data_IF_430534656567
#
_entry.id   IF_430534656567
#
_cell.length_a   1.000
_cell.length_b   1.000
_cell.length_c   1.000
_cell.angle_alpha   90.00
_cell.angle_beta   90.00
_cell.angle_gamma   90.00
#
_symmetry.space_group_name_H-M   'P 1'
#
loop_
_entity.id
_entity.type
_entity.pdbx_description
1 polymer ?
#
# COMPACT_ATOMS: atom_id res chain seq x y z
N UNK A 1 6.20 -2.12 10.51
CA UNK A 1 5.30 -2.18 9.76
C UNK A 1 4.18 -1.36 10.57
N UNK A 2 3.69 -0.51 9.44
CA UNK A 2 2.92 0.70 9.47
C UNK A 2 1.04 0.01 9.36
N UNK A 3 1.13 -0.61 9.36
CA UNK A 3 -0.49 -1.29 8.93
C UNK A 3 -0.23 -1.79 10.65
N UNK A 4 -1.37 -1.39 10.66
CA UNK A 4 -2.62 -1.99 12.04
C UNK A 4 -3.46 -3.71 11.34
N UNK A 5 -3.40 -4.20 12.31
CA UNK A 5 -3.84 -5.82 12.18
C UNK A 5 -5.65 -5.47 11.78
N UNK A 6 -6.35 -4.66 12.69
CA UNK A 6 -7.57 -4.33 12.33
C UNK A 6 -8.22 -3.92 10.55
N UNK A 7 -7.54 -2.78 10.13
CA UNK A 7 -7.54 -2.68 8.78
C UNK A 7 -7.52 -3.71 7.72
N UNK A 8 -6.47 -4.61 8.26
CA UNK A 8 -5.98 -5.73 6.97
C UNK A 8 -7.16 -6.58 7.08
N UNK A 9 -7.41 -6.82 8.47
CA UNK A 9 -8.32 -8.16 8.79
C UNK A 9 -9.85 -7.45 7.92
N UNK A 10 -10.21 -6.28 7.79
CA UNK A 10 -10.95 -5.78 7.10
C UNK A 10 -11.10 -5.93 5.59
N UNK A 11 -9.90 -6.28 5.10
CA UNK A 11 -9.79 -6.04 3.94
C UNK A 11 -9.88 -7.47 3.45
N UNK A 12 -9.69 -8.35 4.39
CA UNK A 12 -9.85 -9.89 4.03
C UNK A 12 -10.78 -10.56 3.98
N UNK A 13 -11.94 -9.90 4.89
CA UNK A 13 -13.43 -10.22 4.73
C UNK A 13 -14.47 -9.78 3.78
N UNK A 14 -13.75 -8.41 3.22
CA UNK A 14 -14.05 -8.19 2.10
C UNK A 14 -13.88 -8.77 0.70
N UNK A 15 -12.64 -9.33 0.89
CA UNK A 15 -12.17 -10.40 0.23
C UNK A 15 -12.68 -11.90 -0.47
N UNK A 16 -13.86 -12.61 1.29
CA UNK A 16 -14.14 -13.23 1.49
C UNK A 16 -13.89 -14.29 2.48
N UNK A 17 -12.95 -13.89 3.00
CA UNK A 17 -12.27 -14.97 3.98
C UNK A 17 -13.26 -14.51 5.58
N UNK A 18 -13.71 -15.51 6.24
CA UNK A 18 -14.16 -15.76 7.05
C UNK A 18 -13.44 -15.59 8.52
N UNK A 19 -11.91 -16.20 8.32
CA UNK A 19 -11.73 -15.74 9.58
C UNK A 19 -9.88 -15.83 8.99
N UNK A 20 -9.26 -14.72 9.87
CA UNK A 20 -8.02 -14.75 9.32
C UNK A 20 -6.63 -14.19 10.89
N UNK A 21 -5.71 -15.30 10.87
CA UNK A 21 -5.09 -15.63 11.91
C UNK A 21 -4.09 -13.97 11.73
N UNK A 22 -3.29 -14.26 12.93
CA UNK A 22 -2.99 -12.95 13.23
C UNK A 22 -1.49 -12.53 12.15
N UNK A 23 -1.04 -13.79 12.01
CA UNK A 23 0.27 -13.93 11.14
C UNK A 23 -0.59 -13.76 10.11
N UNK A 24 -1.23 -14.07 9.22
CA UNK A 24 -1.50 -13.47 7.73
C UNK A 24 -1.83 -12.47 7.44
N UNK A 25 -2.87 -11.86 8.69
CA UNK A 25 -2.81 -10.56 8.88
C UNK A 25 -1.39 -9.52 8.41
N UNK A 26 -0.19 -10.41 9.57
CA UNK A 26 0.95 -9.70 9.41
C UNK A 26 1.53 -9.58 8.66
N UNK A 27 1.62 -10.97 7.76
CA UNK A 27 1.92 -11.24 6.89
C UNK A 27 1.90 -10.09 4.94
N UNK A 28 0.28 -10.22 5.31
CA UNK A 28 -0.38 -9.11 4.25
C UNK A 28 0.24 -7.92 4.29
N UNK A 29 0.63 -7.15 5.96
CA UNK A 29 0.95 -5.70 5.86
C UNK A 29 2.28 -5.42 5.34
N UNK A 30 3.29 -6.94 6.30
CA UNK A 30 4.59 -6.27 5.08
C UNK A 30 4.76 -6.21 3.55
N UNK A 31 3.17 -7.47 2.80
CA UNK A 31 3.83 -7.42 1.46
C UNK A 31 3.48 -5.86 1.24
N UNK A 32 2.01 -5.58 1.56
CA UNK A 32 1.54 -3.94 1.10
C UNK A 32 2.41 -3.04 1.55
N UNK A 33 3.24 -3.12 2.07
CA UNK A 33 4.42 -1.78 3.00
C UNK A 33 5.70 -2.18 1.23
N UNK A 34 5.72 -3.13 1.50
CA UNK A 34 6.79 -2.92 0.31
C UNK A 34 6.41 -3.12 -1.02
N UNK A 35 5.21 -2.99 -1.36
CA UNK A 35 4.50 -2.53 -2.53
C UNK A 35 4.27 -1.53 -2.84
N UNK A 36 3.71 -0.57 -1.49
CA UNK A 36 3.51 0.80 -1.10
C UNK A 36 5.09 1.36 -1.59
N UNK A 37 5.90 0.69 -0.68
CA UNK A 37 7.33 1.77 -1.06
C UNK A 37 7.69 1.70 -2.60
N UNK A 38 7.54 0.42 -3.18
CA UNK A 38 7.78 0.76 -4.44
C UNK A 38 7.07 1.57 -5.12
N UNK A 39 5.65 1.58 -5.25
CA UNK A 39 4.66 2.09 -6.14
C UNK A 39 5.22 3.98 -5.33
N UNK A 40 5.57 4.14 -4.15
CA UNK A 40 5.16 5.58 -4.12
C UNK A 40 7.10 5.95 -4.26
N UNK A 41 8.18 5.60 -4.73
CA UNK A 41 8.79 5.54 -5.34
C UNK A 41 9.02 6.01 -6.87
N UNK A 42 8.36 5.46 -7.73
CA UNK A 42 8.20 5.51 -8.80
C UNK A 42 7.18 6.77 -9.00
N UNK A 43 6.29 7.08 -8.30
CA UNK A 43 5.55 8.09 -8.20
C UNK A 43 5.79 9.54 -7.74
N UNK A 44 7.27 9.07 -6.87
CA UNK A 44 7.87 10.81 -6.30
C UNK A 44 8.75 10.92 -7.89
N UNK A 45 9.19 9.93 -8.24
CA UNK A 45 9.94 9.95 -9.29
C UNK A 45 9.31 10.81 -10.59
N UNK A 46 8.04 10.21 -10.55
CA UNK A 46 7.58 10.88 -12.04
C UNK A 46 7.25 12.27 -11.44
N UNK A 47 7.07 12.65 -10.24
CA UNK A 47 6.65 14.22 -9.64
C UNK A 47 7.84 15.14 -10.40
N UNK A 48 8.76 14.60 -9.53
CA UNK A 48 10.57 15.31 -9.74
C UNK A 48 10.85 15.47 -11.53
N UNK A 49 10.26 14.72 -12.36
CA UNK A 49 10.47 14.83 -13.10
C UNK A 49 9.21 15.60 -14.08
N UNK A 50 8.20 16.14 -13.59
CA UNK A 50 7.47 16.90 -14.07
C UNK A 50 7.69 18.55 -13.28
N UNK A 51 8.99 18.32 -12.49
CA UNK A 51 9.38 19.61 -11.74
C UNK A 51 8.59 20.04 -10.64
N UNK A 52 7.95 18.98 -10.20
CA UNK A 52 6.90 19.18 -8.56
C UNK A 52 7.67 18.57 -7.58
N UNK A 53 7.50 19.00 -6.27
CA UNK A 53 8.04 18.53 -5.33
C UNK A 53 7.26 17.88 -4.08
N UNK A 54 5.60 17.86 -4.94
CA UNK A 54 4.20 17.18 -4.32
C UNK A 54 4.05 16.14 -5.43
N UNK A 55 3.81 15.07 -4.55
CA UNK A 55 3.24 13.56 -5.75
C UNK A 55 1.86 13.91 -5.30
N UNK A 56 1.16 13.96 -6.63
CA UNK A 56 0.17 14.55 -7.00
C UNK A 56 -0.85 12.75 -7.51
N UNK A 57 -2.20 13.06 -7.49
CA UNK A 57 -2.76 11.54 -7.38
C UNK A 57 -2.60 10.99 -9.34
N UNK A 58 -2.04 12.11 -10.15
CA UNK A 58 -1.60 11.37 -11.36
C UNK A 58 -0.42 10.58 -11.42
N UNK A 59 0.38 10.95 -10.73
CA UNK A 59 1.84 10.53 -10.00
C UNK A 59 1.32 8.78 -9.81
N UNK A 60 0.53 9.07 -8.84
CA UNK A 60 -0.13 7.50 -8.11
C UNK A 60 -0.50 6.98 -9.34
N UNK A 61 -1.13 7.21 -10.25
CA UNK A 61 -2.14 6.21 -11.06
C UNK A 61 -1.27 5.88 -12.38
N UNK A 62 -0.18 6.91 -12.52
CA UNK A 62 1.01 6.50 -13.32
C UNK A 62 1.69 5.38 -12.56
N UNK A 63 2.17 5.32 -11.53
CA UNK A 63 3.05 4.42 -11.24
C UNK A 63 2.78 3.11 -11.21
#
# INVERSE_FOLDING_TARGET
MEFTLQPLRRVFRRAGAKRVSDKAATELGYILETRSKELLAEAKRLSEHAGRRTVMRADIKMA
#
